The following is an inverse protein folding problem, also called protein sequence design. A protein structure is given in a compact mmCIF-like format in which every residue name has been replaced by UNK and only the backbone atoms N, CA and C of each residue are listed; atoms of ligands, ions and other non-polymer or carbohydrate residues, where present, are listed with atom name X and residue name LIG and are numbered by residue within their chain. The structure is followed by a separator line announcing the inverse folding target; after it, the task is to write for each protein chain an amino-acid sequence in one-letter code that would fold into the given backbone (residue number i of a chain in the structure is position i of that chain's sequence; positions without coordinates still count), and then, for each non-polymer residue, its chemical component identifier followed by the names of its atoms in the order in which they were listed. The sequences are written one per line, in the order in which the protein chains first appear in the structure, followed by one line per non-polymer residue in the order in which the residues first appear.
data_IF_517947311845
#
_entry.id   IF_517947311845
#
_cell.length_a   1.000
_cell.length_b   1.000
_cell.length_c   1.000
_cell.angle_alpha   90.00
_cell.angle_beta   90.00
_cell.angle_gamma   90.00
#
_symmetry.space_group_name_H-M   'P 1'
#
loop_
_entity.id
_entity.type
_entity.pdbx_description
1 polymer ?
#
# COMPACT_ATOMS: atom_id res chain seq x y z
N UNK A 1 10.02 4.95 2.59
CA UNK A 1 9.13 3.89 2.42
C UNK A 1 7.89 4.50 1.50
N UNK A 2 7.85 5.77 1.02
CA UNK A 2 7.05 6.46 -0.18
C UNK A 2 7.82 5.64 -1.59
N UNK A 3 8.85 5.96 -1.21
CA UNK A 3 9.51 5.58 -2.87
C UNK A 3 9.91 4.79 -3.33
N UNK A 4 9.78 2.88 -2.43
CA UNK A 4 9.80 1.82 -2.26
C UNK A 4 8.28 1.23 -3.31
N UNK A 5 7.36 1.81 -2.42
CA UNK A 5 5.88 1.58 -3.03
C UNK A 5 5.81 2.05 -4.44
N UNK A 6 6.25 3.66 -4.70
CA UNK A 6 6.35 4.27 -6.13
C UNK A 6 7.14 3.03 -7.17
N UNK A 7 8.42 2.41 -7.10
CA UNK A 7 9.11 1.60 -7.99
C UNK A 7 8.39 0.29 -8.31
N UNK A 8 7.79 -0.15 -7.17
CA UNK A 8 7.42 -1.97 -7.30
C UNK A 8 6.01 -1.25 -8.21
N UNK A 9 5.19 -0.34 -8.52
CA UNK A 9 4.20 -0.13 -9.50
C UNK A 9 4.50 0.91 -10.21
N UNK A 10 5.24 1.19 -10.62
CA UNK A 10 5.60 1.23 -12.21
C UNK A 10 6.23 0.26 -13.36
N UNK A 11 6.85 -0.68 -12.19
CA UNK A 11 7.39 -1.98 -12.70
C UNK A 11 5.66 -2.85 -13.22
N UNK A 12 5.00 -2.92 -12.59
CA UNK A 12 3.50 -3.59 -13.20
C UNK A 12 3.61 -2.75 -14.19
N UNK A 13 3.33 -1.50 -14.34
CA UNK A 13 2.45 -0.74 -15.58
C UNK A 13 3.14 -0.74 -16.20
N UNK A 14 4.64 -0.68 -16.71
CA UNK A 14 5.41 -0.97 -17.65
C UNK A 14 5.47 -2.25 -18.17
N UNK A 15 4.87 -3.20 -17.42
CA UNK A 15 5.11 -4.79 -17.53
C UNK A 15 3.43 -4.95 -18.43
N UNK A 16 2.62 -3.93 -18.32
CA UNK A 16 1.24 -3.71 -18.83
C UNK A 16 1.53 -2.84 -20.16
N UNK A 17 2.59 -2.23 -20.42
CA UNK A 17 2.82 -1.34 -21.53
C UNK A 17 2.46 0.27 -21.27
N UNK A 18 2.14 0.14 -20.10
CA UNK A 18 1.49 1.31 -19.82
C UNK A 18 3.18 2.17 -18.71
N UNK A 19 2.73 3.90 -18.91
CA UNK A 19 3.95 4.94 -18.28
C UNK A 19 2.85 6.17 -18.51
N UNK A 20 2.60 6.14 -17.19
CA UNK A 20 1.27 7.29 -16.78
C UNK A 20 2.49 9.16 -16.36
N UNK A 21 2.34 9.84 -17.01
CA UNK A 21 2.62 10.88 -16.87
C UNK A 21 2.42 11.17 -15.42
N UNK A 22 3.60 11.07 -14.60
CA UNK A 22 3.79 11.90 -13.29
C UNK A 22 3.38 13.32 -13.04
N UNK A 23 2.23 13.59 -11.83
CA UNK A 23 2.49 14.99 -11.09
C UNK A 23 3.38 15.00 -9.42
N UNK A 24 3.89 16.06 -9.30
CA UNK A 24 4.36 15.98 -7.63
C UNK A 24 3.66 15.33 -6.82
N UNK A 25 3.69 14.01 -5.98
CA UNK A 25 2.75 13.83 -5.00
C UNK A 25 3.04 14.97 -4.17
N UNK A 26 1.64 15.15 -3.63
CA UNK A 26 1.77 16.63 -2.02
C UNK A 26 2.21 14.98 -0.81
N UNK A 27 2.91 15.90 0.29
CA UNK A 27 3.28 15.41 1.05
C UNK A 27 2.35 15.20 1.79
N UNK A 28 0.77 15.31 1.56
CA UNK A 28 -0.36 14.84 2.79
C UNK A 28 -1.35 14.80 1.48
N UNK A 29 -1.81 13.31 2.34
CA UNK A 29 -3.35 12.56 1.59
C UNK A 29 -4.18 13.15 1.83
N UNK A 30 -4.85 14.59 2.34
CA UNK A 30 -6.00 15.36 2.11
C UNK A 30 -5.64 16.34 1.19
N UNK A 31 -3.94 17.03 1.02
CA UNK A 31 -3.80 17.15 -0.12
C UNK A 31 -4.29 16.90 -1.20
N UNK A 32 -3.63 15.66 -1.30
CA UNK A 32 -3.95 14.62 -2.83
C UNK A 32 -5.50 14.37 -2.93
N UNK A 33 -5.94 14.34 -1.89
CA UNK A 33 -7.73 13.84 -2.00
C UNK A 33 -8.40 15.26 -2.97
N UNK A 34 -7.67 16.10 -1.97
CA UNK A 34 -8.63 17.46 -2.28
C UNK A 34 -8.23 17.98 -4.19
N UNK A 35 -6.73 17.89 -4.64
CA UNK A 35 -6.24 18.25 -6.46
C UNK A 35 -7.03 17.18 -6.56
N UNK A 36 -7.45 15.74 -6.49
CA UNK A 36 -8.22 14.87 -7.57
C UNK A 36 -9.66 15.38 -7.27
N UNK A 37 -10.49 15.82 -6.55
CA UNK A 37 -11.46 16.18 -6.20
C UNK A 37 -11.69 17.68 -7.29
N UNK A 38 -10.49 18.28 -7.77
CA UNK A 38 -10.38 19.69 -8.19
C UNK A 38 -9.75 19.07 -9.97
N UNK A 39 -10.16 17.43 -10.32
CA UNK A 39 -9.89 16.89 -11.84
C UNK A 39 -8.32 17.04 -11.59
N UNK A 40 -7.36 17.42 -10.84
CA UNK A 40 -5.83 17.13 -11.58
C UNK A 40 -5.35 16.33 -12.12
N UNK A 41 -6.38 15.04 -11.24
CA UNK A 41 -5.55 13.94 -12.22
C UNK A 41 -6.19 13.02 -11.57
N UNK A 42 -5.42 11.47 -11.36
CA UNK A 42 -5.57 10.13 -10.84
C UNK A 42 -4.74 9.56 -9.81
N UNK A 43 -5.16 9.18 -8.66
CA UNK A 43 -4.26 8.27 -7.73
C UNK A 43 -4.58 6.80 -6.94
N UNK A 44 -3.19 6.17 -7.53
CA UNK A 44 -3.24 4.69 -6.82
C UNK A 44 -3.58 4.79 -5.29
N UNK A 45 -4.15 4.44 -4.37
CA UNK A 45 -4.50 4.38 -2.95
C UNK A 45 -4.91 2.91 -2.78
N UNK A 46 -3.74 2.46 -1.38
CA UNK A 46 -4.50 0.93 -0.44
C UNK A 46 -5.98 1.48 -0.33
N UNK A 47 -6.61 -0.09 -0.82
CA UNK A 47 -8.25 0.07 -0.08
C UNK A 47 -8.38 -0.10 0.96
N UNK A 48 -7.71 0.24 2.26
CA UNK A 48 -7.67 0.43 3.59
C UNK A 48 -7.89 2.22 3.62
N UNK A 49 -7.61 3.35 2.44
CA UNK A 49 -7.54 4.51 2.40
C UNK A 49 -9.03 4.57 2.14
N UNK A 50 -9.91 3.71 1.46
CA UNK A 50 -11.38 4.43 1.03
C UNK A 50 -12.08 5.02 1.75
N UNK A 51 -11.70 4.42 3.55
CA UNK A 51 -12.42 4.96 4.70
C UNK A 51 -12.52 6.87 4.73
N UNK A 52 -11.32 7.09 3.90
CA UNK A 52 -11.23 8.64 3.84
C UNK A 52 -11.96 9.21 2.92
N UNK A 53 -13.55 8.92 2.78
CA UNK A 53 -14.64 9.81 1.81
C UNK A 53 -14.52 11.33 1.38
N UNK A 54 -14.05 11.85 0.23
CA UNK A 54 -13.83 13.21 -0.23
C UNK A 54 -15.07 13.51 -0.98
N UNK A 55 -15.87 14.41 -1.05
CA UNK A 55 -16.78 14.96 -1.92
C UNK A 55 -16.01 15.15 -3.62
N UNK A 56 -16.38 14.57 -4.65
CA UNK A 56 -15.53 14.62 -5.29
C UNK A 56 -15.17 13.61 -5.86
N UNK A 57 -14.33 12.87 -5.31
CA UNK A 57 -13.53 11.55 -5.60
C UNK A 57 -14.59 10.17 -5.73
N UNK A 58 -14.35 9.22 -6.72
CA UNK A 58 -14.74 8.37 -6.71
C UNK A 58 -13.92 7.58 -6.90
N UNK A 59 -13.73 6.34 -5.85
CA UNK A 59 -12.93 5.19 -5.74
C UNK A 59 -13.02 4.16 -6.69
N UNK A 60 -12.02 3.50 -7.64
CA UNK A 60 -12.59 2.53 -8.89
C UNK A 60 -11.29 1.21 -8.30
N UNK A 61 -12.10 0.03 -8.50
CA UNK A 61 -11.17 -1.06 -8.36
C UNK A 61 -10.79 -1.21 -9.69
N UNK A 62 -9.02 -1.58 -9.94
CA UNK A 62 -8.80 -1.77 -10.93
C UNK A 62 -8.53 -3.61 -11.23
N UNK A 63 -8.53 -3.58 -12.31
CA UNK A 63 -8.72 -5.61 -12.67
C UNK A 63 -7.55 -6.10 -11.74
N UNK A 64 -6.49 -5.47 -12.56
CA UNK A 64 -4.63 -5.49 -12.08
C UNK A 64 -4.72 -5.51 -10.42
N UNK A 65 -5.56 -5.40 -9.96
CA UNK A 65 -5.71 -5.03 -8.56
C UNK A 65 -4.89 -6.61 -7.51
N UNK A 66 -4.25 -7.70 -8.08
CA UNK A 66 -3.83 -8.81 -7.80
C UNK A 66 -1.95 -8.58 -7.67
N UNK A 67 -2.10 -7.38 -8.73
CA UNK A 67 -0.67 -7.27 -9.39
C UNK A 67 0.33 -5.68 -8.10
N UNK A 68 -0.86 -5.30 -8.06
CA UNK A 68 -1.11 -3.69 -7.46
C UNK A 68 -1.22 -4.22 -6.25
N UNK A 69 -0.65 -5.17 -5.74
CA UNK A 69 -0.74 -5.50 -3.68
C UNK A 69 0.24 -4.96 -2.74
N UNK A 70 0.05 -4.32 -1.78
CA UNK A 70 1.33 -3.98 -1.12
C UNK A 70 0.70 -4.71 0.13
N UNK A 71 2.45 -5.35 0.40
CA UNK A 71 2.42 -6.19 1.45
C UNK A 71 2.91 -5.57 2.73
N UNK A 72 2.33 -5.97 3.97
CA UNK A 72 1.94 -5.67 5.26
C UNK A 72 3.02 -6.13 5.83
N UNK A 73 4.22 -6.39 6.34
CA UNK A 73 5.32 -7.09 7.43
C UNK A 73 5.40 -6.48 8.43
N UNK A 74 6.03 -7.24 9.43
CA UNK A 74 6.52 -6.82 10.91
C UNK A 74 7.77 -7.70 10.68
N UNK A 75 8.94 -6.14 11.12
CA UNK A 75 10.34 -6.79 11.26
C UNK A 75 10.29 -6.64 12.70
N UNK A 76 11.11 -8.09 13.27
CA UNK A 76 11.71 -7.97 15.02
C UNK A 76 13.09 -8.81 14.70
N UNK A 77 13.37 -8.73 16.01
CA UNK A 77 14.75 -9.73 16.37
C UNK A 77 14.31 -10.86 16.59
N UNK A 78 14.87 -11.68 15.69
CA UNK A 78 14.46 -13.56 16.11
C UNK A 78 14.51 -13.59 18.06
N UNK A 79 15.89 -13.59 18.36
CA UNK A 79 16.19 -13.59 20.26
C UNK A 79 15.53 -12.98 20.92
N UNK A 80 14.62 -11.93 20.51
CA UNK A 80 13.73 -11.23 21.28
C UNK A 80 12.78 -11.61 22.13
N UNK A 81 13.17 -12.64 23.53
CA UNK A 81 12.42 -13.07 24.54
C UNK A 81 11.61 -12.15 25.07
N UNK A 82 10.20 -11.62 24.18
CA UNK A 82 9.71 -10.80 24.48
C UNK A 82 8.06 -11.75 24.41
N UNK A 83 7.42 -12.00 25.81
CA UNK A 83 6.03 -12.35 25.60
C UNK A 83 5.11 -11.52 24.99
N UNK A 84 5.11 -10.66 25.13
CA UNK A 84 4.37 -9.40 24.31
C UNK A 84 4.08 -9.16 22.61
N UNK A 85 5.80 -8.96 22.16
CA UNK A 85 5.78 -9.56 20.89
C UNK A 85 5.52 -10.59 20.31
N UNK A 86 5.23 -12.09 21.53
CA UNK A 86 4.67 -13.39 20.64
C UNK A 86 2.93 -13.44 20.57
N UNK A 87 2.57 -12.79 21.78
CA UNK A 87 1.19 -12.39 21.51
C UNK A 87 0.17 -11.80 21.15
N UNK A 88 1.54 -10.22 20.32
CA UNK A 88 0.91 -9.18 19.10
C UNK A 88 1.11 -10.36 18.10
N UNK A 89 2.37 -11.46 17.84
CA UNK A 89 2.26 -11.91 16.22
C UNK A 89 1.28 -13.40 16.59
N UNK A 90 0.62 -13.97 17.48
CA UNK A 90 -0.10 -14.78 17.98
C UNK A 90 -1.75 -14.01 16.89
N UNK A 91 -1.74 -12.71 17.99
CA UNK A 91 -3.18 -12.31 17.85
C UNK A 91 -3.77 -11.75 15.85
N UNK A 92 -2.04 -11.50 15.18
CA UNK A 92 -2.09 -11.01 13.77
C UNK A 92 -2.18 -12.41 13.07
N UNK A 93 -1.66 -13.53 13.45
CA UNK A 93 -1.68 -14.91 12.39
C UNK A 93 -3.36 -15.06 13.01
N UNK A 94 -4.08 -15.02 13.92
CA UNK A 94 -5.26 -15.02 13.96
C UNK A 94 -6.25 -14.34 13.28
N UNK A 95 -6.12 -12.87 13.18
CA UNK A 95 -7.33 -11.82 12.38
C UNK A 95 -6.49 -11.96 10.83
N UNK A 96 -5.46 -12.09 10.38
CA UNK A 96 -5.14 -12.05 8.94
C UNK A 96 -4.61 -13.65 8.91
N UNK A 97 -5.23 -14.13 7.79
CA UNK A 97 -4.84 -15.48 7.00
C UNK A 97 -3.56 -15.78 6.43
N UNK A 98 -2.60 -16.23 6.94
CA UNK A 98 -1.36 -15.57 6.51
C UNK A 98 -0.77 -16.18 5.22
N UNK A 99 -0.40 -15.67 4.22
CA UNK A 99 0.30 -15.76 2.90
C UNK A 99 2.03 -15.36 3.59
N UNK A 100 2.43 -16.47 3.85
CA UNK A 100 3.78 -16.06 4.71
C UNK A 100 4.99 -15.97 3.50
N UNK A 101 5.09 -15.74 3.17
CA UNK A 101 6.80 -15.91 2.14
C UNK A 101 7.65 -15.47 3.22
N UNK A 102 7.88 -15.99 3.97
CA UNK A 102 9.23 -15.92 4.58
C UNK A 102 10.59 -16.25 3.89
N UNK A 103 10.95 -15.41 3.19
CA UNK A 103 12.45 -14.84 2.55
C UNK A 103 12.73 -13.41 2.65
N UNK A 104 12.92 -12.73 3.73
CA UNK A 104 14.37 -11.96 4.12
C UNK A 104 15.02 -12.15 5.70
N UNK A 105 15.94 -13.47 5.44
CA UNK A 105 17.10 -13.09 6.58
C UNK A 105 18.19 -13.30 5.90
N UNK A 106 18.60 -12.53 5.00
CA UNK A 106 20.05 -12.51 4.97
C UNK A 106 21.02 -11.45 5.49
#
# INVERSE_FOLDING_TARGET
MQAIIDDHFEGVFRTHGFSPRRVAEPADHHVLLSLIADGQGVALIPSSLKSIARDGVIYRELRERMDLRIEVAIAYMPDARDASLQHLIDVLRSHYRTGIDARSTA
#
